data_IF_136532857127
#
_entry.id   IF_136532857127
#
_cell.length_a   1.000
_cell.length_b   1.000
_cell.length_c   1.000
_cell.angle_alpha   90.00
_cell.angle_beta   90.00
_cell.angle_gamma   90.00
#
_symmetry.space_group_name_H-M   'P 1'
#
loop_
_entity.id
_entity.type
_entity.pdbx_description
1 polymer ?
#
# COMPACT_ATOMS: atom_id res chain seq x y z
N UNK A 1 0.21 -15.69 -6.23
CA UNK A 1 -0.43 -15.91 -4.77
C UNK A 1 -1.37 -15.44 -4.01
N UNK A 2 -1.08 -13.94 -4.17
CA UNK A 2 -1.66 -12.62 -3.96
C UNK A 2 -2.95 -12.40 -4.56
N UNK A 3 -3.18 -12.74 -5.93
CA UNK A 3 -4.00 -11.86 -6.66
C UNK A 3 -4.84 -13.39 -6.57
N UNK A 4 -4.72 -14.49 -6.17
CA UNK A 4 -5.36 -15.41 -5.96
C UNK A 4 -6.27 -15.75 -4.74
N UNK A 5 -5.37 -15.27 -4.35
CA UNK A 5 -6.02 -15.04 -2.40
C UNK A 5 -7.02 -14.25 -2.29
N UNK A 6 -6.36 -12.86 -3.41
CA UNK A 6 -7.29 -11.85 -3.08
C UNK A 6 -8.62 -11.97 -3.99
N UNK A 7 -8.76 -13.14 -5.00
CA UNK A 7 -9.67 -13.35 -5.49
C UNK A 7 -11.07 -14.63 -4.66
N UNK A 8 -10.21 -15.31 -4.13
CA UNK A 8 -10.41 -16.34 -2.58
C UNK A 8 -11.52 -15.21 -1.63
N UNK A 9 -10.96 -14.72 -1.17
CA UNK A 9 -10.97 -13.46 -0.33
C UNK A 9 -12.66 -13.31 -0.56
N UNK A 10 -12.08 -12.35 -1.46
CA UNK A 10 -13.48 -11.53 -2.31
C UNK A 10 -15.00 -12.68 -2.39
N UNK A 11 -14.80 -13.62 -2.40
CA UNK A 11 -15.66 -15.18 -2.29
C UNK A 11 -16.24 -14.75 -1.25
N UNK A 12 -15.17 -14.57 0.14
CA UNK A 12 -16.32 -14.98 1.36
C UNK A 12 -16.17 -13.62 1.61
N UNK A 13 -16.02 -12.39 1.08
CA UNK A 13 -16.53 -11.35 1.42
C UNK A 13 -15.26 -10.58 2.32
N UNK A 14 -14.27 -10.99 1.87
CA UNK A 14 -13.20 -10.44 2.14
C UNK A 14 -12.71 -9.08 1.73
N UNK A 15 -11.53 -8.42 2.08
CA UNK A 15 -10.68 -7.25 1.42
C UNK A 15 -9.42 -7.62 0.82
N UNK A 16 -9.08 -7.33 -0.38
CA UNK A 16 -7.72 -7.47 -1.23
C UNK A 16 -6.80 -7.61 -0.09
N UNK A 17 -5.72 -8.49 -0.13
CA UNK A 17 -4.99 -9.25 0.61
C UNK A 17 -3.64 -8.85 -0.05
N UNK A 18 -2.29 -8.95 0.41
CA UNK A 18 -1.23 -8.77 -0.04
C UNK A 18 -0.49 -8.73 0.91
N UNK A 19 1.11 -9.38 0.63
CA UNK A 19 2.26 -8.96 1.53
C UNK A 19 2.53 -8.39 2.38
N UNK A 20 2.52 -8.90 3.67
CA UNK A 20 2.53 -7.17 5.04
C UNK A 20 4.06 -7.18 5.31
N UNK A 21 5.04 -5.99 4.51
CA UNK A 21 6.43 -5.74 4.53
C UNK A 21 6.69 -5.58 6.00
N UNK A 22 5.61 -5.32 7.06
CA UNK A 22 5.91 -5.91 8.50
C UNK A 22 6.80 -6.67 9.12
N UNK A 23 6.15 -8.30 8.33
CA UNK A 23 6.70 -9.34 8.09
C UNK A 23 8.35 -9.35 8.40
N UNK A 24 8.57 -8.68 7.26
CA UNK A 24 10.28 -8.57 6.68
C UNK A 24 11.53 -8.38 8.28
N UNK A 25 10.63 -6.82 8.91
CA UNK A 25 11.26 -6.16 10.09
C UNK A 25 11.46 -6.97 11.21
N UNK A 26 10.36 -8.02 11.41
CA UNK A 26 10.45 -8.98 12.48
C UNK A 26 11.28 -10.11 11.98
N UNK A 27 11.52 -10.91 10.61
CA UNK A 27 12.35 -11.42 9.97
C UNK A 27 13.91 -11.10 10.53
N UNK A 28 14.45 -10.00 10.15
CA UNK A 28 15.71 -8.97 10.23
C UNK A 28 15.99 -9.37 12.05
N UNK A 29 14.80 -8.89 12.75
CA UNK A 29 15.45 -8.62 14.33
C UNK A 29 15.35 -10.90 14.78
N UNK A 30 14.17 -11.15 14.56
CA UNK A 30 14.42 -12.57 14.83
C UNK A 30 15.58 -13.69 14.44
N UNK A 31 15.65 -13.11 13.12
CA UNK A 31 16.65 -14.07 12.06
C UNK A 31 16.20 -15.76 11.65
N UNK A 32 14.96 -15.82 12.00
CA UNK A 32 14.35 -16.85 11.50
C UNK A 32 13.23 -16.37 10.48
N UNK A 33 14.03 -17.20 9.55
CA UNK A 33 13.22 -17.26 7.44
C UNK A 33 12.47 -18.38 7.34
N UNK A 34 11.68 -19.34 8.70
CA UNK A 34 11.61 -20.66 8.52
C UNK A 34 9.65 -20.55 7.87
N UNK A 35 9.74 -20.81 6.63
CA UNK A 35 7.91 -21.49 6.03
C UNK A 35 7.28 -21.76 7.35
N UNK A 36 7.99 -22.65 8.21
CA UNK A 36 7.02 -23.12 8.76
C UNK A 36 6.47 -22.39 9.92
N UNK A 37 7.17 -21.18 10.52
CA UNK A 37 6.62 -20.32 11.19
C UNK A 37 5.39 -19.64 10.35
N UNK A 38 5.66 -18.91 9.52
CA UNK A 38 4.37 -18.41 8.94
C UNK A 38 2.72 -19.27 8.72
N UNK A 39 3.21 -20.70 8.42
CA UNK A 39 2.20 -21.22 8.30
C UNK A 39 1.88 -21.77 9.41
N UNK A 40 2.23 -21.82 10.77
CA UNK A 40 1.79 -22.13 11.80
C UNK A 40 1.11 -20.80 12.32
N UNK A 41 1.54 -19.35 12.28
CA UNK A 41 0.60 -18.20 12.30
C UNK A 41 -0.15 -18.63 11.53
N UNK A 42 -0.23 -18.56 10.02
CA UNK A 42 -1.36 -18.85 9.20
C UNK A 42 -2.70 -20.11 9.98
N UNK A 43 -2.34 -20.76 10.31
CA UNK A 43 -2.82 -22.02 10.56
C UNK A 43 -4.04 -21.36 12.23
N UNK A 44 -2.97 -20.67 12.72
CA UNK A 44 -3.54 -19.92 14.25
C UNK A 44 -4.38 -19.13 13.91
N UNK A 45 -3.98 -18.18 13.21
CA UNK A 45 -5.17 -17.44 12.42
C UNK A 45 -6.72 -17.66 12.33
N UNK A 46 -6.11 -18.73 10.97
CA UNK A 46 -7.57 -19.59 10.98
C UNK A 46 -8.50 -19.63 12.33
N UNK A 47 -7.67 -20.65 12.83
CA UNK A 47 -8.53 -21.41 14.47
C UNK A 47 -9.13 -19.94 15.12
N UNK A 48 -8.26 -18.77 15.28
CA UNK A 48 -9.20 -17.78 15.88
C UNK A 48 -10.32 -16.67 15.13
N UNK A 49 -9.91 -16.99 13.82
CA UNK A 49 -11.39 -16.61 13.01
C UNK A 49 -12.77 -17.28 13.39
N UNK A 50 -12.44 -18.45 13.74
CA UNK A 50 -13.65 -19.56 14.08
C UNK A 50 -14.22 -19.42 15.49
N UNK A 51 -13.31 -18.43 16.31
CA UNK A 51 -13.85 -18.33 17.54
C UNK A 51 -14.39 -17.25 18.20
N UNK A 52 -15.22 -17.24 18.27
CA UNK A 52 -15.98 -15.41 18.29
C UNK A 52 -15.84 -14.84 19.84
N UNK A 53 -15.41 -15.79 20.58
CA UNK A 53 -14.57 -14.95 21.67
C UNK A 53 -13.51 -14.11 21.03
N UNK A 54 -12.50 -14.46 20.90
CA UNK A 54 -11.58 -13.70 19.82
C UNK A 54 -11.96 -12.41 19.28
N UNK A 55 -13.17 -11.98 18.88
CA UNK A 55 -13.49 -10.95 17.82
C UNK A 55 -14.61 -10.41 18.77
N UNK A 56 -14.93 -10.61 19.78
CA UNK A 56 -15.29 -9.86 20.87
C UNK A 56 -14.22 -9.14 21.92
N UNK A 57 -13.09 -9.81 21.89
CA UNK A 57 -11.99 -8.97 22.55
C UNK A 57 -11.90 -7.95 22.13
N UNK A 58 -11.42 -8.40 20.48
CA UNK A 58 -10.75 -7.20 19.69
C UNK A 58 -12.17 -5.96 19.26
N UNK A 59 -13.78 -6.06 19.41
CA UNK A 59 -14.26 -5.39 19.86
C UNK A 59 -14.64 -4.27 20.99
N UNK A 60 -13.93 -4.25 22.07
CA UNK A 60 -13.37 -4.24 23.01
C UNK A 60 -12.42 -3.33 22.63
N UNK A 61 -11.63 -2.84 21.93
CA UNK A 61 -10.51 -2.19 21.57
C UNK A 61 -10.68 -0.50 21.52
N UNK A 62 -10.40 0.01 22.50
CA UNK A 62 -10.85 1.59 22.20
C UNK A 62 -10.47 1.84 21.05
N UNK A 63 -11.28 3.11 20.26
CA UNK A 63 -11.04 3.65 18.92
C UNK A 63 -9.22 4.00 18.98
N UNK A 64 -8.76 4.98 19.89
CA UNK A 64 -7.80 5.39 20.63
C UNK A 64 -6.91 4.70 20.26
N UNK A 65 -6.66 3.63 20.70
CA UNK A 65 -5.76 2.20 20.27
C UNK A 65 -5.71 1.87 18.94
N UNK A 66 -6.85 1.90 18.42
CA UNK A 66 -6.79 1.50 16.83
C UNK A 66 -6.25 2.41 16.01
N UNK A 67 -6.48 3.69 16.30
CA UNK A 67 -6.08 5.10 15.99
C UNK A 67 -4.69 4.57 15.75
N UNK A 68 -3.88 4.49 16.91
CA UNK A 68 -2.21 4.36 16.89
C UNK A 68 -1.73 3.11 16.44
N UNK A 69 -2.67 1.90 15.88
CA UNK A 69 -2.39 0.89 15.67
C UNK A 69 -2.40 1.40 13.84
N UNK A 70 -2.94 2.63 13.40
CA UNK A 70 -3.29 2.26 11.87
C UNK A 70 -2.45 3.47 11.32
N UNK A 71 -1.66 4.29 12.29
CA UNK A 71 -0.59 5.47 12.25
C UNK A 71 0.47 4.74 11.96
N UNK A 72 0.69 3.89 12.76
CA UNK A 72 2.16 2.70 13.18
C UNK A 72 2.13 1.91 11.50
N UNK A 73 0.88 1.97 10.83
CA UNK A 73 0.83 1.04 9.94
C UNK A 73 1.36 1.67 8.57
N UNK A 74 0.78 2.89 8.43
CA UNK A 74 0.74 3.72 7.32
C UNK A 74 2.02 4.77 7.13
N UNK A 75 2.40 4.95 8.66
CA UNK A 75 3.81 5.20 8.71
C UNK A 75 5.41 4.39 7.75
N UNK A 76 5.00 3.19 8.29
CA UNK A 76 5.63 1.95 7.86
C UNK A 76 5.68 1.74 6.31
N UNK A 77 4.43 1.90 5.93
CA UNK A 77 3.93 1.92 4.36
C UNK A 77 5.29 3.04 3.48
N UNK A 78 4.61 4.20 4.51
CA UNK A 78 5.50 5.38 3.89
C UNK A 78 7.38 4.79 4.04
N UNK A 79 7.58 4.47 4.71
CA UNK A 79 8.59 4.38 5.30
C UNK A 79 9.06 3.35 3.96
N UNK A 80 8.66 2.15 4.12
CA UNK A 80 8.96 1.19 2.67
C UNK A 80 8.66 1.71 1.36
N UNK A 81 8.23 3.05 0.82
CA UNK A 81 7.97 3.77 0.22
C UNK A 81 9.32 4.54 -0.17
N UNK A 82 10.19 5.39 0.99
CA UNK A 82 11.04 5.77 1.01
C UNK A 82 12.19 5.27 0.63
N UNK A 83 12.08 3.95 1.35
CA UNK A 83 13.37 2.78 0.92
C UNK A 83 13.46 2.19 -0.23
N UNK A 84 12.09 1.60 -0.78
CA UNK A 84 12.29 1.46 -2.33
C UNK A 84 13.14 2.61 -3.13
N UNK A 85 12.77 4.03 -2.84
CA UNK A 85 13.30 5.09 -3.69
C UNK A 85 15.13 5.36 -3.20
N UNK A 86 15.44 4.77 -2.15
CA UNK A 86 16.68 4.85 -1.95
C UNK A 86 17.90 4.17 -3.15
N UNK A 87 17.50 2.89 -3.55
CA UNK A 87 17.92 2.41 -4.98
C UNK A 87 18.20 3.17 -5.70
N UNK A 88 17.43 4.16 -6.21
CA UNK A 88 17.23 5.42 -7.10
C UNK A 88 18.19 6.39 -7.34
N UNK A 89 18.59 6.18 -8.53
CA UNK A 89 20.36 7.19 -8.90
C UNK A 89 19.01 8.66 -9.30
N UNK A 90 19.43 9.87 -8.51
CA UNK A 90 18.66 11.08 -8.28
C UNK A 90 19.35 11.55 -8.94
N UNK A 91 19.60 11.60 -10.51
CA UNK A 91 19.37 12.80 -11.73
C UNK A 91 18.60 13.73 -11.79
N UNK A 92 18.70 14.50 -12.89
CA UNK A 92 17.60 15.45 -13.11
C UNK A 92 16.25 14.62 -13.62
N UNK A 93 16.61 13.94 -14.90
CA UNK A 93 15.46 13.02 -15.07
C UNK A 93 14.49 12.43 -14.20
N UNK A 94 14.70 11.76 -13.22
CA UNK A 94 14.20 10.88 -12.28
C UNK A 94 14.25 12.27 -10.96
N UNK A 95 14.41 13.29 -10.59
CA UNK A 95 13.78 13.97 -9.53
C UNK A 95 13.03 14.71 -10.66
N UNK A 96 12.42 15.17 -11.72
CA UNK A 96 11.30 15.76 -12.43
C UNK A 96 9.89 14.49 -13.05
N UNK A 97 10.49 13.25 -12.84
CA UNK A 97 9.38 12.37 -12.58
C UNK A 97 8.88 12.60 -11.41
N UNK A 98 9.68 12.12 -10.78
CA UNK A 98 9.39 12.08 -9.07
C UNK A 98 8.22 13.29 -8.70
N UNK A 99 9.11 14.39 -9.08
CA UNK A 99 8.70 16.14 -8.84
C UNK A 99 6.82 15.86 -9.68
N UNK A 100 6.92 15.87 -10.87
CA UNK A 100 5.45 15.96 -11.51
C UNK A 100 4.35 14.66 -11.38
N UNK A 101 4.75 13.81 -11.21
CA UNK A 101 4.00 12.38 -10.96
C UNK A 101 3.56 12.50 -9.17
N UNK A 102 4.27 12.65 -8.33
CA UNK A 102 3.83 13.22 -7.12
C UNK A 102 3.03 14.52 -6.92
N UNK A 103 3.67 15.52 -7.52
CA UNK A 103 2.67 16.85 -7.31
C UNK A 103 1.32 16.39 -8.16
N UNK A 104 1.12 15.94 -8.99
CA UNK A 104 0.10 15.66 -9.93
C UNK A 104 -1.17 14.70 -9.07
N UNK A 105 -0.65 13.87 -8.35
CA UNK A 105 -1.24 12.81 -7.46
C UNK A 105 -1.67 13.43 -6.46
N UNK A 106 -1.25 14.43 -5.36
CA UNK A 106 -1.52 14.92 -4.52
C UNK A 106 -2.41 16.20 -4.82
N UNK A 107 -1.97 16.73 -5.83
CA UNK A 107 -3.03 17.95 -6.25
C UNK A 107 -3.96 17.58 -6.65
N UNK A 108 -4.32 16.33 -7.79
CA UNK A 108 -5.51 15.77 -7.62
C UNK A 108 -6.40 14.84 -6.38
N UNK A 109 -5.94 14.73 -5.67
CA UNK A 109 -6.50 13.78 -4.51
C UNK A 109 -6.81 15.45 -3.27
N UNK A 110 -6.20 16.41 -2.99
CA UNK A 110 -6.22 17.61 -2.32
C UNK A 110 -7.51 18.43 -3.29
N UNK A 111 -7.72 18.64 -4.54
CA UNK A 111 -8.26 19.21 -4.96
C UNK A 111 -9.35 18.46 -5.70
N UNK A 112 -10.59 17.68 -5.64
CA UNK A 112 -11.22 17.06 -6.65
C UNK A 112 -11.84 17.88 -7.33
N UNK A 113 -12.19 18.87 -7.37
CA UNK A 113 -13.05 19.57 -8.02
C UNK A 113 -12.18 20.04 -9.19
N UNK A 114 -11.06 19.95 -9.48
CA UNK A 114 -10.29 20.09 -10.96
C UNK A 114 -10.74 18.85 -11.77
N UNK A 115 -11.67 17.61 -11.29
CA UNK A 115 -12.65 16.93 -12.00
C UNK A 115 -13.48 17.02 -12.52
N UNK A 116 -14.27 18.21 -12.49
CA UNK A 116 -15.55 18.59 -12.19
C UNK A 116 -16.77 18.43 -13.57
N UNK A 117 -15.59 17.96 -14.91
CA UNK A 117 -16.05 17.77 -15.93
C UNK A 117 -15.37 16.34 -16.37
N UNK A 118 -15.37 15.59 -15.72
CA UNK A 118 -14.76 14.42 -16.02
C UNK A 118 -15.97 13.47 -15.74
N UNK A 119 -16.32 12.19 -16.28
CA UNK A 119 -17.34 10.91 -16.32
C UNK A 119 -16.90 10.91 -14.79
N UNK A 120 -18.03 10.22 -13.84
CA UNK A 120 -17.99 10.10 -12.78
C UNK A 120 -16.81 8.65 -12.19
N UNK A 121 -16.79 7.75 -12.97
CA UNK A 121 -16.13 7.06 -13.17
C UNK A 121 -14.50 7.02 -12.81
N UNK A 122 -14.39 7.79 -13.97
CA UNK A 122 -13.09 8.39 -14.04
C UNK A 122 -12.68 9.26 -12.89
N UNK A 123 -13.40 10.22 -12.20
CA UNK A 123 -13.11 11.10 -11.19
C UNK A 123 -12.83 10.54 -10.39
N UNK A 124 -13.43 9.13 -9.86
CA UNK A 124 -13.36 8.30 -8.53
C UNK A 124 -11.36 7.71 -8.55
N UNK A 125 -10.98 7.09 -10.09
CA UNK A 125 -9.87 6.71 -10.65
C UNK A 125 -8.96 7.74 -10.23
N UNK A 126 -8.98 9.10 -10.28
CA UNK A 126 -7.98 10.01 -10.83
C UNK A 126 -7.87 10.74 -9.34
N UNK A 127 -9.23 10.87 -8.47
CA UNK A 127 -8.91 11.25 -7.21
C UNK A 127 -8.67 10.51 -6.20
N UNK A 128 -8.24 9.11 -6.79
CA UNK A 128 -7.15 8.59 -5.45
C UNK A 128 -6.23 8.98 -5.15
N UNK A 129 -5.65 9.88 -6.35
CA UNK A 129 -4.12 10.45 -6.04
C UNK A 129 -3.06 9.02 -6.28
N UNK A 130 -2.98 7.92 -5.85
CA UNK A 130 -2.20 6.95 -5.95
C UNK A 130 -1.70 6.52 -8.04
N UNK A 131 -3.16 6.37 -8.42
CA UNK A 131 -3.40 5.94 -9.97
C UNK A 131 -2.81 7.35 -10.71
N UNK A 132 -3.11 8.15 -11.28
CA UNK A 132 -2.96 9.17 -11.81
C UNK A 132 -1.11 9.53 -11.54
N UNK A 133 -1.17 9.40 -10.46
CA UNK A 133 0.63 9.76 -9.88
C UNK A 133 1.45 8.57 -10.25
N UNK A 134 0.97 6.89 -10.06
CA UNK A 134 1.36 5.66 -11.26
C UNK A 134 1.72 5.94 -12.34
N UNK A 135 0.27 6.14 -13.08
CA UNK A 135 0.39 6.57 -14.71
C UNK A 135 1.43 7.54 -14.87
N UNK A 136 1.48 8.61 -14.14
CA UNK A 136 2.55 9.48 -14.81
C UNK A 136 3.68 9.28 -14.70
N UNK A 137 4.12 8.68 -13.47
CA UNK A 137 5.48 8.21 -13.22
C UNK A 137 5.92 7.13 -14.13
N UNK A 138 5.09 6.37 -14.84
CA UNK A 138 5.37 5.00 -16.37
C UNK A 138 5.43 6.15 -17.52
N UNK A 139 4.27 6.81 -17.49
CA UNK A 139 4.26 7.32 -18.76
C UNK A 139 5.52 8.19 -18.99
N UNK A 140 5.83 9.22 -18.04
CA UNK A 140 7.19 10.21 -17.93
C UNK A 140 8.12 9.47 -18.02
N UNK A 141 8.08 7.78 -17.41
CA UNK A 141 9.86 7.21 -17.49
C UNK A 141 10.28 6.42 -18.56
N UNK A 142 8.87 5.98 -19.28
CA UNK A 142 9.02 5.95 -20.40
C UNK A 142 9.11 6.73 -22.42
N UNK A 143 8.45 7.77 -21.71
CA UNK A 143 8.68 8.69 -22.93
C UNK A 143 10.27 10.03 -22.65
N UNK A 144 10.37 9.94 -21.32
CA UNK A 144 11.64 11.09 -21.20
C UNK A 144 12.92 10.01 -21.51
N UNK A 145 14.07 10.75 -22.87
CA UNK A 145 14.98 9.72 -22.91
C UNK A 145 16.09 9.41 -20.91
N UNK A 146 16.61 8.68 -21.26
CA UNK A 146 17.46 8.59 -20.17
C UNK A 146 19.03 9.69 -20.44
N UNK A 147 19.46 10.01 -21.16
CA UNK A 147 20.61 11.56 -21.55
C UNK A 147 19.57 12.41 -21.51
N UNK A 148 19.61 12.92 -19.66
CA UNK A 148 19.16 14.80 -20.13
C UNK A 148 20.22 15.26 -19.76
N UNK A 149 21.50 15.15 -20.53
CA UNK A 149 22.93 16.43 -20.16
C UNK A 149 21.98 17.45 -19.40
#
# INVERSE_FOLDING_TARGET
>A
ADGVGTAVAGIFGGLPNTSFSQNVGLISMTGVMSRHVVSIGAVFLIICGFIPLVGAIIRTVPINVLGGGVIVMFGMVAAAGVNMLSGVAWNRRNMLIFAVSLSIGFGLQLVPDALQHTPGWLKILLTSGLLPAAFLAIVLNLILPEDID
#
